data_IF_875577438328
#
_entry.id   IF_875577438328
#
_cell.length_a   1.000
_cell.length_b   1.000
_cell.length_c   1.000
_cell.angle_alpha   90.00
_cell.angle_beta   90.00
_cell.angle_gamma   90.00
#
_symmetry.space_group_name_H-M   'P 1'
#
loop_
_entity.id
_entity.type
_entity.pdbx_description
1 polymer ?
#
# COMPACT_ATOMS: atom_id res chain seq x y z
N UNK A 1 9.39 12.48 17.71
CA UNK A 1 7.84 12.20 18.30
C UNK A 1 8.18 10.79 19.04
N UNK A 2 8.95 10.61 20.41
CA UNK A 2 8.93 9.80 21.04
C UNK A 2 7.53 9.86 22.41
N UNK A 3 6.88 9.24 22.22
CA UNK A 3 5.71 8.91 22.73
C UNK A 3 4.38 7.51 22.73
N UNK A 4 3.75 7.56 23.59
CA UNK A 4 2.64 6.67 22.92
C UNK A 4 1.86 7.22 22.05
N UNK A 5 1.49 8.21 21.80
CA UNK A 5 0.75 8.64 20.50
C UNK A 5 2.04 8.64 18.99
N UNK A 6 3.40 8.77 19.24
CA UNK A 6 4.00 8.31 18.18
C UNK A 6 3.87 7.00 17.76
N UNK A 7 4.13 6.27 18.68
CA UNK A 7 3.93 4.73 18.61
C UNK A 7 2.11 4.47 17.75
N UNK A 8 1.27 5.48 17.75
CA UNK A 8 0.26 4.90 17.22
C UNK A 8 0.11 5.38 16.01
N UNK A 9 0.53 6.41 15.82
CA UNK A 9 0.36 7.07 14.64
C UNK A 9 0.98 6.59 13.65
N UNK A 10 2.69 5.29 13.84
CA UNK A 10 3.32 4.56 13.42
C UNK A 10 2.46 3.19 13.11
N UNK A 11 1.37 2.86 13.80
CA UNK A 11 1.14 1.16 13.94
C UNK A 11 -0.72 2.07 12.64
N UNK A 12 -0.98 3.40 13.05
CA UNK A 12 -2.25 3.43 12.19
C UNK A 12 -1.79 3.45 10.76
N UNK A 13 -0.41 4.17 10.22
CA UNK A 13 -0.26 4.19 8.66
C UNK A 13 0.63 2.68 8.37
N UNK A 14 0.88 2.38 9.09
CA UNK A 14 1.49 0.61 8.69
C UNK A 14 0.05 -0.18 8.30
N UNK A 15 -1.02 -0.06 9.32
CA UNK A 15 -2.37 -0.42 8.88
C UNK A 15 -2.38 0.03 7.53
N UNK A 16 -2.91 1.19 7.04
CA UNK A 16 -3.20 2.22 5.69
C UNK A 16 -2.45 1.10 4.94
N UNK A 17 -1.01 1.19 5.05
CA UNK A 17 -0.21 0.74 3.86
C UNK A 17 -0.05 -0.68 3.51
N UNK A 18 -0.68 -1.53 4.53
CA UNK A 18 -1.04 -3.22 5.04
C UNK A 18 -2.08 -2.97 3.79
N UNK A 19 -3.07 -1.95 3.67
CA UNK A 19 -4.55 -2.19 3.24
C UNK A 19 -3.87 -1.64 1.73
N UNK A 20 -3.62 -0.78 1.49
CA UNK A 20 -3.09 -1.04 0.20
C UNK A 20 -2.34 -1.76 -0.56
N UNK A 21 -1.38 -2.46 -0.07
CA UNK A 21 -0.83 -3.76 -0.47
C UNK A 21 -1.57 -5.18 -0.86
N UNK A 22 -2.66 -4.87 0.53
CA UNK A 22 -3.65 -5.91 -0.16
C UNK A 22 -4.66 -5.75 -1.37
N UNK A 23 -5.05 -4.74 -1.35
CA UNK A 23 -5.62 -3.60 -2.16
C UNK A 23 -5.06 -4.21 -3.85
N UNK A 24 -3.70 -3.79 -3.71
CA UNK A 24 -3.17 -3.92 -5.09
C UNK A 24 -2.58 -5.02 -5.64
N UNK A 25 -2.68 -5.83 -4.95
CA UNK A 25 -2.79 -7.49 -5.14
C UNK A 25 -4.06 -8.09 -5.57
N UNK A 26 -4.81 -7.52 -4.94
CA UNK A 26 -6.62 -7.33 -5.13
C UNK A 26 -6.61 -7.34 -6.90
N UNK A 27 -6.29 -6.05 -7.01
CA UNK A 27 -6.13 -5.85 -8.23
C UNK A 27 -5.85 -6.39 -9.40
N UNK A 28 -4.27 -7.03 -8.93
CA UNK A 28 -3.45 -7.81 -9.80
C UNK A 28 -3.97 -8.68 -10.48
N UNK A 29 -4.47 -9.46 -9.36
CA UNK A 29 -5.43 -10.49 -9.74
C UNK A 29 -6.44 -10.04 -10.34
N UNK A 30 -7.59 -9.30 -10.42
CA UNK A 30 -8.61 -9.24 -11.22
C UNK A 30 -8.01 -8.68 -12.86
N UNK A 31 -6.53 -7.57 -12.76
CA UNK A 31 -6.33 -7.50 -14.15
C UNK A 31 -5.97 -8.38 -15.27
N UNK A 32 -5.22 -9.62 -14.49
CA UNK A 32 -5.54 -11.01 -14.82
C UNK A 32 -6.25 -11.84 -15.34
N UNK A 33 -7.30 -11.86 -14.60
CA UNK A 33 -8.70 -12.37 -14.91
C UNK A 33 -9.06 -11.52 -16.07
N UNK A 34 -8.92 -10.07 -16.39
CA UNK A 34 -9.68 -9.34 -17.56
C UNK A 34 -9.36 -9.19 -18.93
N UNK A 35 -8.00 -9.38 -18.99
CA UNK A 35 -6.75 -9.03 -19.72
C UNK A 35 -6.79 -9.91 -21.04
N UNK A 36 -7.57 -10.94 -20.75
CA UNK A 36 -8.19 -11.96 -21.94
C UNK A 36 -9.39 -11.92 -22.67
N UNK A 37 -10.74 -11.53 -22.10
CA UNK A 37 -11.89 -11.41 -22.27
C UNK A 37 -12.11 -9.65 -22.04
N UNK A 38 -11.08 -8.77 -21.69
CA UNK A 38 -11.63 -7.49 -21.84
C UNK A 38 -10.68 -6.62 -21.43
N UNK A 39 -9.69 -6.64 -22.49
CA UNK A 39 -8.38 -5.75 -22.73
C UNK A 39 -8.35 -4.74 -22.04
N UNK A 40 -9.18 -3.82 -22.20
CA UNK A 40 -9.57 -2.60 -22.10
C UNK A 40 -9.73 -2.48 -20.43
N UNK A 41 -10.61 -3.02 -19.85
CA UNK A 41 -10.91 -3.34 -18.35
C UNK A 41 -9.70 -3.17 -17.64
N UNK A 42 -8.87 -4.65 -18.31
CA UNK A 42 -7.57 -4.68 -18.16
C UNK A 42 -6.56 -3.25 -17.46
N UNK A 43 -6.78 -2.99 -18.91
CA UNK A 43 -5.78 -1.66 -18.49
C UNK A 43 -6.24 -0.93 -17.77
N UNK A 44 -7.56 -0.34 -17.19
CA UNK A 44 -7.78 0.39 -15.98
C UNK A 44 -7.15 -0.10 -14.85
N UNK A 45 -7.49 -1.54 -14.85
CA UNK A 45 -7.65 -2.22 -13.45
C UNK A 45 -5.72 -1.80 -13.50
N UNK A 46 -4.82 -2.36 -14.03
CA UNK A 46 -3.70 -2.07 -14.06
C UNK A 46 -3.31 -0.64 -13.34
N UNK A 47 -3.86 0.91 -14.39
CA UNK A 47 -3.37 1.56 -14.12
C UNK A 47 -3.66 2.33 -12.67
N UNK A 48 -5.43 1.62 -12.07
CA UNK A 48 -5.26 1.67 -10.71
C UNK A 48 -4.53 1.09 -9.32
N UNK A 49 -4.10 -0.54 -10.17
CA UNK A 49 -2.79 -0.88 -9.57
C UNK A 49 -1.80 0.20 -9.12
N UNK A 50 -1.28 0.11 -10.30
CA UNK A 50 0.02 1.29 -10.20
C UNK A 50 -0.36 2.77 -9.31
N UNK A 51 -1.62 3.19 -9.07
CA UNK A 51 -1.79 4.16 -8.36
C UNK A 51 -1.84 3.78 -6.38
N UNK A 52 -2.16 2.95 -7.04
CA UNK A 52 -2.31 2.12 -5.07
C UNK A 52 -0.42 2.04 -4.81
N UNK A 53 0.28 0.96 -5.75
CA UNK A 53 1.64 1.15 -5.23
C UNK A 53 2.22 2.54 -5.37
N UNK A 54 2.27 3.46 -6.10
CA UNK A 54 2.39 4.76 -6.26
C UNK A 54 2.38 5.44 -4.60
N UNK A 55 0.93 5.22 -4.36
CA UNK A 55 0.38 5.92 -2.90
C UNK A 55 1.30 5.31 -1.75
N UNK A 56 1.73 4.00 -1.63
CA UNK A 56 2.04 3.07 -1.24
C UNK A 56 3.41 3.35 -0.61
N UNK A 57 4.07 3.87 -1.47
CA UNK A 57 5.91 4.23 -1.64
C UNK A 57 5.93 6.01 -1.21
N UNK A 58 4.99 6.51 -1.08
CA UNK A 58 4.44 7.76 -1.10
C UNK A 58 4.78 7.81 0.42
N UNK A 59 3.40 6.84 0.92
CA UNK A 59 3.37 6.54 2.43
C UNK A 59 4.69 6.19 3.26
N UNK A 60 5.56 4.93 2.35
CA UNK A 60 7.21 4.84 3.20
C UNK A 60 7.94 6.04 3.18
N UNK A 61 7.55 6.83 2.04
CA UNK A 61 8.60 8.13 2.19
C UNK A 61 8.33 8.94 2.98
N UNK A 62 7.05 9.28 3.50
CA UNK A 62 6.49 10.18 4.51
C UNK A 62 7.17 9.45 6.08
N UNK A 63 6.95 7.89 5.89
CA UNK A 63 7.41 7.14 7.24
C UNK A 63 9.04 7.24 7.40
N UNK A 64 9.68 7.48 6.47
CA UNK A 64 11.42 7.36 6.13
C UNK A 64 11.59 9.26 6.90
N UNK A 65 10.73 9.74 6.86
CA UNK A 65 10.69 11.59 6.84
C UNK A 65 10.54 11.32 8.39
N UNK A 66 9.32 11.36 9.09
CA UNK A 66 8.84 11.33 9.64
C UNK A 66 9.37 10.32 11.35
N UNK A 67 9.89 9.21 10.66
CA UNK A 67 10.71 8.02 12.11
C UNK A 67 11.53 7.51 11.96
N UNK A 68 12.54 7.55 10.53
CA UNK A 68 13.88 6.61 10.01
C UNK A 68 13.21 5.69 9.67
N UNK A 69 13.98 4.78 10.38
CA UNK A 69 14.20 2.96 9.68
C UNK A 69 12.72 2.80 8.97
N UNK A 70 12.84 2.78 7.74
CA UNK A 70 10.77 1.57 7.40
C UNK A 70 10.91 0.25 8.10
N UNK A 71 9.60 0.24 8.40
CA UNK A 71 8.78 -1.20 8.60
C UNK A 71 9.35 -2.42 7.87
N UNK A 72 10.21 -3.27 8.26
CA UNK A 72 10.19 -4.53 7.18
C UNK A 72 9.58 -5.32 6.88
N UNK A 73 8.40 -5.14 8.37
CA UNK A 73 6.72 -6.55 8.30
C UNK A 73 5.92 -5.16 8.57
N UNK A 74 4.97 -4.81 8.06
CA UNK A 74 3.52 -4.31 8.34
C UNK A 74 2.63 -5.25 9.49
N UNK A 75 2.55 -6.34 9.24
CA UNK A 75 1.67 -7.30 10.27
C UNK A 75 2.36 -7.39 11.70
N UNK A 76 3.29 -7.04 11.54
CA UNK A 76 3.91 -6.82 13.41
C UNK A 76 3.34 -5.60 14.29
N UNK A 77 2.46 -4.63 13.51
CA UNK A 77 1.89 -3.51 14.15
C UNK A 77 0.71 -4.08 13.89
N UNK A 78 0.21 -5.11 13.64
CA UNK A 78 -1.95 -5.51 13.69
C UNK A 78 -1.79 -5.36 15.40
#
# INVERSE_FOLDING_TARGET
>A
MAGKKGRQLRRELAQVLNHIDAAAYGLAHLTAVFEGPHPDMSEYLEGMCKGLLTLKEAGLTFWEWAWGKRPDDYNVWR
#
